data_IF_603404570008
#
_entry.id   IF_603404570008
#
_cell.length_a   1.000
_cell.length_b   1.000
_cell.length_c   1.000
_cell.angle_alpha   90.00
_cell.angle_beta   90.00
_cell.angle_gamma   90.00
#
_symmetry.space_group_name_H-M   'P 1'
#
loop_
_entity.id
_entity.type
_entity.pdbx_description
1 polymer ?
#
# COMPACT_ATOMS: atom_id res chain seq x y z
N UNK A 1 18.74 49.86 -13.91
CA UNK A 1 18.09 48.76 -14.95
C UNK A 1 19.50 47.58 -14.06
N UNK A 2 18.54 46.61 -13.53
CA UNK A 2 17.14 46.03 -13.89
C UNK A 2 17.23 44.74 -14.89
N UNK A 3 18.08 43.70 -14.49
CA UNK A 3 17.25 42.00 -13.51
C UNK A 3 17.05 41.50 -14.77
N UNK A 4 18.67 40.77 -15.52
CA UNK A 4 18.32 39.24 -16.35
C UNK A 4 17.74 38.38 -14.83
N UNK A 5 16.25 38.32 -15.13
CA UNK A 5 15.97 37.28 -14.62
C UNK A 5 16.11 36.21 -14.89
N UNK A 6 17.19 35.29 -15.03
CA UNK A 6 17.47 34.13 -15.45
C UNK A 6 16.70 33.31 -14.62
N UNK A 7 15.48 33.35 -15.23
CA UNK A 7 14.47 31.79 -14.66
C UNK A 7 14.83 30.40 -15.00
N UNK A 8 16.18 30.24 -13.81
CA UNK A 8 16.20 28.86 -13.65
C UNK A 8 15.53 28.34 -13.21
N UNK A 9 13.69 27.92 -13.72
CA UNK A 9 13.27 26.32 -12.92
C UNK A 9 14.49 25.81 -13.30
N UNK A 10 15.49 25.48 -12.11
CA UNK A 10 16.09 23.87 -11.99
C UNK A 10 14.99 23.45 -11.02
N UNK A 11 14.42 22.66 -11.83
CA UNK A 11 13.72 21.36 -11.93
C UNK A 11 14.54 20.28 -10.69
N UNK A 12 14.04 20.97 -10.04
CA UNK A 12 14.24 20.09 -8.76
C UNK A 12 13.63 18.33 -9.03
N UNK A 13 13.56 17.68 -9.67
CA UNK A 13 14.13 16.33 -10.43
C UNK A 13 15.14 15.77 -8.99
N UNK A 14 15.18 15.81 -7.42
CA UNK A 14 15.57 15.53 -6.37
C UNK A 14 15.22 13.13 -6.22
N UNK A 15 16.10 13.02 -7.18
CA UNK A 15 15.66 11.43 -7.35
C UNK A 15 15.87 10.91 -6.12
N UNK A 16 14.51 11.07 -5.08
CA UNK A 16 14.97 10.28 -3.93
C UNK A 16 15.78 9.11 -4.14
N UNK A 17 16.32 9.01 -3.41
CA UNK A 17 17.33 7.27 -3.33
C UNK A 17 16.07 6.58 -3.03
N UNK A 18 16.41 5.73 -3.23
CA UNK A 18 14.74 3.89 -4.06
C UNK A 18 14.18 3.96 -2.64
N UNK A 19 15.14 3.89 -1.28
CA UNK A 19 14.37 3.88 -0.11
C UNK A 19 13.37 5.01 0.13
N UNK A 20 14.28 6.34 -0.08
CA UNK A 20 13.04 7.29 0.46
C UNK A 20 11.83 7.90 -0.89
N UNK A 21 12.29 7.15 -1.65
CA UNK A 21 11.12 7.12 -2.82
C UNK A 21 9.70 5.77 -2.31
N UNK A 22 11.19 4.71 -2.09
CA UNK A 22 9.83 3.51 -1.16
C UNK A 22 8.86 4.42 0.00
N UNK A 23 9.88 5.27 0.99
CA UNK A 23 9.17 5.67 2.63
C UNK A 23 8.00 6.40 2.26
N UNK A 24 8.39 7.62 1.12
CA UNK A 24 7.25 8.78 0.31
C UNK A 24 6.12 7.94 0.25
N UNK A 25 6.29 6.95 -0.49
CA UNK A 25 5.24 5.78 -1.45
C UNK A 25 4.58 5.26 -0.02
N UNK A 26 5.11 4.78 0.53
CA UNK A 26 4.49 4.07 1.71
C UNK A 26 3.74 5.44 2.90
N UNK A 27 4.09 5.90 3.23
CA UNK A 27 3.57 7.32 3.59
C UNK A 27 2.62 8.01 3.06
N UNK A 28 2.47 8.06 1.87
CA UNK A 28 1.37 8.90 1.01
C UNK A 28 0.52 7.46 0.95
N UNK A 29 0.45 6.39 0.79
CA UNK A 29 -0.84 4.69 0.76
C UNK A 29 -0.86 4.79 1.89
N UNK A 30 -0.48 4.81 3.28
CA UNK A 30 -0.55 5.21 4.76
C UNK A 30 -1.92 5.82 4.85
N UNK A 31 -1.64 7.43 4.59
CA UNK A 31 -2.83 8.44 4.37
C UNK A 31 -3.95 7.95 3.52
N UNK A 32 -3.49 7.77 2.26
CA UNK A 32 -4.51 7.24 1.15
C UNK A 32 -5.69 6.05 2.16
N UNK A 33 -5.24 5.22 2.59
CA UNK A 33 -5.60 4.34 3.49
C UNK A 33 -6.51 4.83 4.46
N UNK A 34 -5.83 5.67 5.28
CA UNK A 34 -6.64 6.32 6.15
C UNK A 34 -8.10 7.07 6.12
N UNK A 35 -7.47 7.73 4.83
CA UNK A 35 -8.14 8.56 4.33
C UNK A 35 -9.99 7.65 2.87
N UNK A 36 -9.95 6.96 2.60
CA UNK A 36 -9.93 5.48 2.16
C UNK A 36 -11.96 5.78 3.39
N UNK A 37 -12.82 5.40 2.25
CA UNK A 37 -13.81 4.93 2.71
C UNK A 37 -13.97 3.19 3.13
N UNK A 38 -14.54 2.84 4.28
CA UNK A 38 -14.55 1.22 4.58
C UNK A 38 -14.67 0.35 3.42
N UNK A 39 -15.94 1.04 2.63
CA UNK A 39 -16.32 0.14 1.03
C UNK A 39 -15.74 0.35 0.06
N UNK A 40 -14.53 0.86 0.60
CA UNK A 40 -13.62 1.12 -1.17
C UNK A 40 -12.82 -0.38 -1.20
N UNK A 41 -13.23 -0.60 -2.49
CA UNK A 41 -12.90 -1.79 -2.97
C UNK A 41 -11.38 -2.20 -3.37
N UNK A 42 -10.69 -1.14 -3.16
CA UNK A 42 -9.28 -1.05 -2.86
C UNK A 42 -8.62 -0.86 -1.77
N UNK A 43 -8.99 -0.65 -0.80
CA UNK A 43 -8.62 -0.72 0.82
C UNK A 43 -7.93 -1.84 1.57
N UNK A 44 -8.52 -3.44 0.79
CA UNK A 44 -7.80 -4.69 1.07
C UNK A 44 -6.26 -4.61 0.29
N UNK A 45 -6.20 -3.99 -0.60
CA UNK A 45 -5.12 -4.10 -1.75
C UNK A 45 -4.21 -3.46 -1.46
N UNK A 46 -4.49 -1.49 -1.00
CA UNK A 46 -4.09 -0.58 -0.07
C UNK A 46 -3.13 -1.33 1.19
N UNK A 47 -3.82 -2.14 1.93
CA UNK A 47 -2.89 -2.80 3.20
C UNK A 47 -2.16 -4.06 2.92
N UNK A 48 -2.72 -5.03 2.02
CA UNK A 48 -1.61 -5.55 1.09
C UNK A 48 -0.14 -5.11 1.13
N UNK A 49 -0.51 -4.08 -0.01
CA UNK A 49 0.56 -3.45 -0.33
C UNK A 49 1.75 -2.22 0.56
N UNK A 50 0.97 -2.21 1.11
CA UNK A 50 1.43 -1.73 2.59
C UNK A 50 2.40 -2.45 3.40
N UNK A 51 1.76 -3.35 3.74
CA UNK A 51 2.73 -4.76 4.37
C UNK A 51 3.83 -5.05 3.72
N UNK A 52 3.68 -5.01 1.89
CA UNK A 52 4.76 -5.70 0.89
C UNK A 52 5.78 -4.52 1.03
N UNK A 53 5.69 -3.20 1.11
CA UNK A 53 6.29 -2.06 1.21
C UNK A 53 7.50 -1.98 2.81
N UNK A 54 6.44 -2.38 3.77
CA UNK A 54 7.21 -2.31 5.32
C UNK A 54 7.85 -3.66 5.68
N UNK A 55 7.56 -4.45 4.59
CA UNK A 55 8.57 -5.70 4.35
C UNK A 55 10.04 -5.15 3.67
N UNK A 56 10.43 -4.71 2.39
CA UNK A 56 11.15 -4.24 1.65
C UNK A 56 11.77 -2.93 2.95
N UNK A 57 11.20 -2.32 3.70
CA UNK A 57 11.80 -0.96 4.28
C UNK A 57 12.24 -1.45 4.91
N UNK A 58 12.41 -3.13 6.58
CA UNK A 58 12.42 -3.40 7.51
C UNK A 58 13.86 -4.21 7.63
N UNK A 59 14.52 -4.41 6.09
CA UNK A 59 15.79 -4.66 6.18
C UNK A 59 16.68 -3.85 5.08
N UNK A 60 15.99 -2.58 4.81
CA UNK A 60 17.02 -1.89 3.85
C UNK A 60 17.92 -0.87 4.85
N UNK A 61 19.45 -1.63 4.16
CA UNK A 61 20.79 -1.12 4.93
C UNK A 61 21.09 0.27 5.27
N UNK A 62 19.92 1.39 4.20
CA UNK A 62 20.13 2.85 4.09
C UNK A 62 19.13 3.42 5.64
N UNK A 63 18.42 2.67 6.04
CA UNK A 63 18.05 2.85 7.21
C UNK A 63 18.76 2.37 8.52
N UNK A 64 18.51 3.61 9.74
CA UNK A 64 19.08 3.33 10.33
C UNK A 64 18.28 1.68 11.29
N UNK A 65 19.24 0.76 12.04
CA UNK A 65 18.82 -0.21 13.11
C UNK A 65 17.56 0.15 13.54
N UNK A 66 17.02 1.23 14.61
CA UNK A 66 16.22 1.61 15.35
C UNK A 66 14.72 1.82 14.48
N UNK A 67 15.07 2.02 13.42
CA UNK A 67 13.89 2.37 11.92
C UNK A 67 13.61 1.12 11.77
N UNK A 68 14.67 0.60 11.15
CA UNK A 68 14.26 -1.30 10.74
C UNK A 68 13.38 -2.00 12.18
N UNK A 69 14.06 -1.35 12.92
CA UNK A 69 13.07 -2.35 13.75
C UNK A 69 11.65 -1.84 14.37
N UNK A 70 11.06 -0.28 13.89
CA UNK A 70 10.20 0.53 14.08
C UNK A 70 9.25 -0.01 12.83
N UNK A 71 9.77 -0.68 11.25
CA UNK A 71 8.90 -0.37 10.40
C UNK A 71 8.87 -1.91 10.44
N UNK A 72 10.07 -2.48 11.03
CA UNK A 72 9.43 -4.34 11.56
C UNK A 72 7.98 -4.66 12.39
N UNK A 73 7.72 -4.00 13.68
CA UNK A 73 7.28 -3.43 13.91
C UNK A 73 5.87 -2.94 13.65
N UNK A 74 5.80 -2.40 12.76
CA UNK A 74 4.93 -1.97 12.18
C UNK A 74 4.26 -2.03 10.83
N UNK A 75 5.19 -3.01 9.97
CA UNK A 75 4.44 -4.23 9.24
C UNK A 75 4.09 -5.59 10.12
N UNK A 76 3.95 -6.01 11.30
CA UNK A 76 3.56 -7.19 11.82
C UNK A 76 2.07 -6.66 12.33
N UNK A 77 1.90 -5.71 12.36
CA UNK A 77 0.68 -4.81 12.98
C UNK A 77 -0.22 -5.28 11.81
N UNK A 78 0.44 -4.68 10.79
CA UNK A 78 -0.59 -4.12 9.92
C UNK A 78 -0.89 -5.24 8.59
N UNK A 79 0.03 -6.70 9.13
CA UNK A 79 -0.25 -8.41 8.93
C UNK A 79 -1.40 -8.44 8.96
N UNK A 80 -1.22 -8.52 10.78
CA UNK A 80 -2.60 -9.02 11.36
C UNK A 80 -3.80 -7.99 11.08
N UNK A 81 -3.63 -6.95 10.95
CA UNK A 81 -4.92 -5.69 10.28
C UNK A 81 -5.75 -6.78 9.03
N UNK A 82 -4.55 -7.12 7.90
CA UNK A 82 -4.77 -7.50 7.15
C UNK A 82 -5.51 -9.08 7.17
N UNK A 83 -4.91 -10.06 7.81
CA UNK A 83 -5.38 -11.59 8.14
C UNK A 83 -7.13 -11.07 8.80
N UNK A 84 -7.09 -10.19 9.81
CA UNK A 84 -8.34 -9.88 10.18
C UNK A 84 -9.61 -9.38 9.47
N UNK A 85 -9.00 -8.76 8.40
CA UNK A 85 -10.13 -7.89 7.61
C UNK A 85 -10.40 -9.00 6.47
N UNK A 86 -9.57 -10.13 6.28
CA UNK A 86 -9.44 -11.45 5.48
C UNK A 86 -10.67 -12.49 5.81
N UNK A 87 -10.46 -12.43 7.02
CA UNK A 87 -11.47 -13.42 8.11
C UNK A 87 -12.87 -12.82 8.15
N UNK A 88 -13.09 -11.39 8.77
CA UNK A 88 -14.01 -10.52 8.26
C UNK A 88 -14.95 -10.48 7.13
N UNK A 89 -14.14 -10.63 6.01
CA UNK A 89 -14.35 -10.59 4.89
C UNK A 89 -15.36 -12.02 4.40
N UNK A 90 -14.36 -12.64 5.00
CA UNK A 90 -14.69 -14.69 4.37
C UNK A 90 -16.30 -14.69 5.28
N UNK A 91 -16.14 -14.74 7.12
CA UNK A 91 -17.42 -14.67 7.33
C UNK A 91 -18.59 -14.21 6.89
N UNK A 92 -19.01 -13.19 6.25
CA UNK A 92 -19.64 -12.24 5.26
C UNK A 92 -19.97 -12.43 3.79
N UNK A 93 -18.80 -13.48 3.63
CA UNK A 93 -18.96 -14.00 2.22
C UNK A 93 -20.91 -15.05 2.15
N UNK A 94 -21.34 -13.88 1.56
CA UNK A 94 -22.55 -15.17 0.91
C UNK A 94 -22.62 -15.96 -0.35
N UNK A 95 -22.25 -17.12 -0.28
CA UNK A 95 -22.57 -17.63 -1.48
C UNK A 95 -23.62 -17.10 -2.81
N UNK A 96 -23.08 -16.30 -3.67
CA UNK A 96 -23.88 -15.70 -4.40
C UNK A 96 -24.12 -17.50 -5.55
N UNK A 97 -25.35 -17.60 -5.75
CA UNK A 97 -26.06 -18.87 -6.31
C UNK A 97 -25.44 -18.04 -7.59
N UNK A 98 -24.68 -19.10 -8.18
CA UNK A 98 -24.40 -19.53 -9.81
C UNK A 98 -25.38 -19.50 -10.68
N UNK A 99 -26.59 -18.73 -10.89
CA UNK A 99 -27.58 -19.25 -11.60
C UNK A 99 -27.42 -19.61 -12.72
N UNK A 100 -26.09 -20.70 -13.24
CA UNK A 100 -25.99 -21.12 -14.65
C UNK A 100 -25.79 -22.59 -14.19
N UNK A 101 -27.46 -23.45 -14.06
CA UNK A 101 -27.11 -24.36 -14.19
C UNK A 101 -25.98 -25.16 -15.75
N UNK A 102 -24.90 -25.80 -15.40
CA UNK A 102 -25.07 -26.24 -16.83
C UNK A 102 -25.76 -27.57 -17.58
N UNK A 103 -26.73 -27.58 -19.03
CA UNK A 103 -27.20 -27.78 -19.28
C UNK A 103 -26.73 -29.24 -19.52
N UNK A 104 -26.84 -30.09 -18.71
CA UNK A 104 -26.71 -31.33 -19.13
C UNK A 104 -27.75 -32.36 -20.53
N UNK A 105 -25.98 -32.40 -21.03
CA UNK A 105 -26.00 -33.03 -22.68
C UNK A 105 -26.99 -32.75 -23.43
N UNK A 106 -27.11 -32.35 -24.70
CA UNK A 106 -27.31 -32.56 -26.24
C UNK A 106 -27.44 -34.24 -26.32
N UNK A 107 -28.11 -34.74 -26.22
CA UNK A 107 -28.09 -35.72 -27.06
C UNK A 107 -29.21 -35.75 -28.45
#
# INVERSE_FOLDING_TARGET
>A
MQADHHTETADEEYTLPSVEALLAGTLALMTGYAQSARECPHRPLMARKLVSNLFFLSGHPQLSVPMQTMVSNLRTRWQLEVENAADAAAAHAVPSPLWHAVPASVQ
#
